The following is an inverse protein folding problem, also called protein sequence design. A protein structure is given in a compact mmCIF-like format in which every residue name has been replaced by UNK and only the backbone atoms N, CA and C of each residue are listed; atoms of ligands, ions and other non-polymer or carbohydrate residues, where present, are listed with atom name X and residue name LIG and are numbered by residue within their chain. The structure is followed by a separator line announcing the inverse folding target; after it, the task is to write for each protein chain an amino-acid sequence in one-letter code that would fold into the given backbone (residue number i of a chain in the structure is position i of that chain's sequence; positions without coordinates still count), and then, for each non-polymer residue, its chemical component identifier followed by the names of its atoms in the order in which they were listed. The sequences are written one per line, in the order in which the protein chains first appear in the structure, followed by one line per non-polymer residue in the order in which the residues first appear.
data_IF_679399665064
#
_entry.id   IF_679399665064
#
_cell.length_a   1.000
_cell.length_b   1.000
_cell.length_c   1.000
_cell.angle_alpha   90.00
_cell.angle_beta   90.00
_cell.angle_gamma   90.00
#
_symmetry.space_group_name_H-M   'P 1'
#
loop_
_entity.id
_entity.type
_entity.pdbx_description
1 polymer ?
#
# COMPACT_ATOMS: atom_id res chain seq x y z
N UNK A 1 -6.27 6.75 4.07
CA UNK A 1 -7.19 7.31 5.46
C UNK A 1 -6.08 6.51 6.74
N UNK A 2 -5.74 7.24 7.70
CA UNK A 2 -4.89 6.10 8.61
C UNK A 2 -5.75 6.70 9.86
N UNK A 3 -5.27 6.16 11.35
CA UNK A 3 -5.88 5.71 12.30
C UNK A 3 -6.82 5.32 12.43
N UNK A 4 -7.14 3.87 11.38
CA UNK A 4 -8.32 2.74 11.21
C UNK A 4 -7.20 1.21 11.67
N UNK A 5 -8.09 0.37 12.08
CA UNK A 5 -7.57 -0.46 12.43
C UNK A 5 -8.13 -1.41 10.99
N UNK A 6 -7.31 -2.87 11.14
CA UNK A 6 -7.79 -3.77 9.68
C UNK A 6 -9.19 -4.35 9.71
N UNK A 7 -9.47 -4.41 11.16
CA UNK A 7 -11.14 -4.36 10.90
C UNK A 7 -12.05 -3.66 10.18
N UNK A 8 -11.47 -2.31 10.77
CA UNK A 8 -12.17 -0.98 10.53
C UNK A 8 -12.53 -0.69 8.69
N UNK A 9 -10.71 -1.53 8.25
CA UNK A 9 -10.75 -1.11 6.48
C UNK A 9 -12.06 -2.43 6.29
N UNK A 10 -12.08 -3.32 6.93
CA UNK A 10 -13.05 -4.56 6.83
C UNK A 10 -14.43 -4.16 6.07
N UNK A 11 -14.79 -3.56 7.39
CA UNK A 11 -16.40 -3.10 7.79
C UNK A 11 -16.51 -2.10 6.80
N UNK A 12 -15.57 -1.37 6.21
CA UNK A 12 -15.84 -0.45 5.11
C UNK A 12 -15.75 -1.07 3.92
N UNK A 13 -15.12 -2.00 3.77
CA UNK A 13 -14.84 -2.90 2.10
C UNK A 13 -16.45 -3.53 1.90
N UNK A 14 -16.53 -4.12 3.40
CA UNK A 14 -18.34 -4.93 3.25
C UNK A 14 -19.44 -3.71 3.19
N UNK A 15 -19.33 -2.42 3.32
CA UNK A 15 -20.20 -1.24 3.33
C UNK A 15 -20.22 -1.20 1.82
N UNK A 16 -19.28 -0.45 1.15
CA UNK A 16 -19.24 0.17 -0.39
C UNK A 16 -18.70 -1.18 -1.23
N UNK A 17 -19.23 -2.49 -0.90
CA UNK A 17 -18.76 -3.54 -1.44
C UNK A 17 -17.96 -4.16 -2.31
N UNK A 18 -16.73 -3.66 -1.75
CA UNK A 18 -15.22 -3.31 -2.32
C UNK A 18 -14.40 -4.71 -1.16
N UNK A 19 -13.33 -5.07 -1.59
CA UNK A 19 -12.72 -5.64 -0.64
C UNK A 19 -11.10 -5.15 -0.24
N UNK A 20 -10.32 -5.61 0.55
CA UNK A 20 -8.96 -5.40 0.37
C UNK A 20 -8.26 -6.31 -0.59
N UNK A 21 -6.65 -6.27 -1.20
CA UNK A 21 -6.45 -6.67 -2.01
C UNK A 21 -6.23 -7.68 -1.27
N UNK A 22 -5.84 -9.26 -1.94
CA UNK A 22 -4.89 -10.09 -1.32
C UNK A 22 -3.50 -9.81 -1.73
N UNK A 23 -2.35 -10.09 -0.81
CA UNK A 23 -0.65 -10.05 -1.02
C UNK A 23 -0.77 -9.96 -1.94
N UNK A 24 -0.70 -11.34 -2.88
CA UNK A 24 -0.30 -11.24 -4.37
C UNK A 24 -1.15 -9.73 -5.24
N UNK A 25 -2.27 -9.63 -5.40
CA UNK A 25 -2.90 -8.51 -6.24
C UNK A 25 -2.16 -7.14 -5.69
N UNK A 26 -2.19 -6.78 -4.60
CA UNK A 26 -1.45 -5.98 -4.30
C UNK A 26 -0.32 -5.95 -5.24
N UNK A 27 0.72 -6.79 -4.96
CA UNK A 27 2.27 -7.10 -5.45
C UNK A 27 2.20 -7.17 -6.95
N UNK A 28 1.01 -7.83 -7.37
CA UNK A 28 1.03 -7.68 -9.15
C UNK A 28 1.03 -6.40 -9.25
N UNK A 29 0.38 -5.71 -8.99
CA UNK A 29 0.21 -4.50 -9.62
C UNK A 29 0.56 -3.29 -8.92
N UNK A 30 1.45 -3.53 -8.08
CA UNK A 30 3.10 -2.94 -7.36
C UNK A 30 3.93 -3.14 -8.43
N UNK A 31 4.05 -4.05 -9.38
CA UNK A 31 5.86 -4.36 -9.51
C UNK A 31 5.42 -4.75 -10.74
N UNK A 32 3.65 -5.03 -11.55
CA UNK A 32 4.06 -5.39 -13.31
C UNK A 32 4.55 -4.25 -14.03
N UNK A 33 5.38 -4.73 -15.50
CA UNK A 33 4.46 -6.16 -15.63
C UNK A 33 6.19 -7.33 -15.19
N UNK A 34 7.00 -6.89 -15.13
CA UNK A 34 8.47 -7.40 -14.73
C UNK A 34 8.97 -7.50 -13.59
N UNK A 35 7.89 -7.21 -12.57
CA UNK A 35 8.85 -7.32 -11.11
C UNK A 35 9.98 -6.53 -10.50
N UNK A 36 9.71 -5.42 -11.03
CA UNK A 36 10.63 -4.64 -10.84
C UNK A 36 10.71 -4.33 -8.90
N UNK A 37 11.59 -3.96 -8.66
CA UNK A 37 11.63 -3.50 -7.06
C UNK A 37 11.02 -2.27 -6.25
N UNK A 38 11.12 -1.61 -7.28
CA UNK A 38 9.98 -0.22 -6.72
C UNK A 38 9.37 0.32 -8.04
N UNK A 39 8.33 1.07 -7.46
CA UNK A 39 7.23 1.55 -8.40
C UNK A 39 7.66 1.94 -9.78
N UNK A 40 8.71 2.76 -9.51
CA UNK A 40 9.26 3.73 -10.86
C UNK A 40 10.54 2.56 -11.82
N UNK A 41 10.78 1.56 -10.88
CA UNK A 41 11.69 0.69 -11.62
C UNK A 41 12.64 0.04 -10.62
N UNK A 42 13.85 -0.16 -11.10
CA UNK A 42 14.87 -1.10 -10.15
C UNK A 42 15.93 -0.11 -9.93
N UNK A 43 16.27 1.01 -9.48
CA UNK A 43 16.90 2.33 -8.88
C UNK A 43 16.02 2.66 -7.97
N UNK A 44 16.68 2.68 -6.71
CA UNK A 44 16.36 3.10 -5.37
C UNK A 44 16.33 4.76 -5.55
N UNK A 45 17.41 5.69 -5.97
CA UNK A 45 17.83 6.71 -5.99
C UNK A 45 16.97 7.21 -6.90
N UNK A 46 16.69 7.47 -7.83
CA UNK A 46 15.41 7.70 -8.83
C UNK A 46 14.25 7.57 -8.20
N UNK A 47 13.51 7.39 -7.42
CA UNK A 47 12.45 7.67 -7.06
C UNK A 47 12.22 7.86 -5.33
N UNK A 48 13.17 7.35 -4.49
CA UNK A 48 13.12 7.31 -2.75
C UNK A 48 13.40 9.43 -3.02
N UNK A 49 14.23 10.40 -3.59
CA UNK A 49 14.11 11.62 -2.89
C UNK A 49 12.93 12.26 -3.83
N UNK A 50 12.35 11.35 -4.73
CA UNK A 50 10.92 12.10 -5.02
C UNK A 50 9.56 11.17 -3.96
N UNK A 51 9.80 10.29 -3.71
CA UNK A 51 9.07 9.94 -2.84
C UNK A 51 8.92 10.42 -1.17
N UNK A 52 10.00 10.67 -0.97
CA UNK A 52 10.12 11.65 0.56
C UNK A 52 10.00 13.01 0.47
N UNK A 53 9.88 14.00 -0.64
CA UNK A 53 10.56 15.09 -0.99
C UNK A 53 11.47 15.33 -0.87
N UNK A 54 11.69 17.28 -1.52
CA UNK A 54 12.77 17.60 -1.71
C UNK A 54 13.43 18.37 -0.30
N UNK A 55 12.60 18.04 0.61
CA UNK A 55 13.62 18.86 2.06
C UNK A 55 14.10 17.83 2.76
N UNK A 56 15.11 18.10 3.48
CA UNK A 56 16.11 16.88 4.40
C UNK A 56 15.07 16.05 5.13
N UNK A 57 15.59 15.17 6.25
CA UNK A 57 15.21 13.97 6.70
C UNK A 57 14.17 14.19 7.83
N UNK A 58 14.25 15.32 8.23
CA UNK A 58 13.58 16.14 9.35
C UNK A 58 12.39 16.95 9.65
N UNK A 59 11.82 16.84 8.36
CA UNK A 59 10.78 17.90 8.12
C UNK A 59 9.37 17.00 7.90
N UNK A 60 9.60 15.85 6.94
CA UNK A 60 8.23 15.33 6.34
C UNK A 60 8.01 14.19 6.77
N UNK A 61 8.43 13.61 7.89
CA UNK A 61 8.29 12.39 8.72
C UNK A 61 7.10 11.77 9.65
N UNK A 62 6.02 13.53 9.45
CA UNK A 62 5.24 13.05 10.80
C UNK A 62 3.85 12.74 10.42
N UNK A 63 3.16 13.00 8.95
CA UNK A 63 2.31 13.19 8.33
C UNK A 63 1.69 12.04 7.16
N UNK A 64 0.83 11.21 6.77
CA UNK A 64 0.23 11.13 6.02
C UNK A 64 -0.22 11.89 5.20
N UNK A 65 0.38 11.66 3.37
CA UNK A 65 -0.33 13.12 2.86
C UNK A 65 -1.64 12.44 1.95
N UNK A 66 -2.18 13.42 1.31
CA UNK A 66 -3.27 13.85 0.42
C UNK A 66 -2.47 12.83 -0.77
N UNK A 67 -3.03 12.00 -1.32
CA UNK A 67 -2.94 11.82 -2.91
C UNK A 67 -2.50 12.81 -3.91
N UNK A 68 -3.71 14.03 -3.54
CA UNK A 68 -3.24 15.03 -4.66
C UNK A 68 -2.51 16.58 -4.36
N UNK A 69 -1.57 16.19 -3.11
CA UNK A 69 -0.53 17.10 -3.03
C UNK A 69 0.85 16.95 -3.35
N UNK A 70 1.14 15.34 -3.57
CA UNK A 70 2.17 14.64 -4.18
C UNK A 70 2.35 13.88 -4.84
N UNK A 71 1.81 13.71 -5.90
CA UNK A 71 1.65 12.52 -7.11
C UNK A 71 3.30 12.25 -7.11
N UNK A 72 3.55 11.31 -6.25
CA UNK A 72 4.78 10.23 -6.65
C UNK A 72 4.73 9.39 -7.91
N UNK A 73 5.88 9.17 -8.52
CA UNK A 73 5.28 8.75 -10.63
C UNK A 73 4.44 7.21 -9.51
N UNK A 74 3.60 7.70 -10.69
CA UNK A 74 2.75 6.09 -10.52
C UNK A 74 3.23 5.04 -11.04
N UNK A 75 3.01 3.77 -11.03
CA UNK A 75 3.33 2.46 -11.26
C UNK A 75 2.98 2.72 -12.80
N UNK A 76 3.29 1.33 -13.56
CA UNK A 76 2.70 1.53 -15.02
C UNK A 76 1.18 1.00 -14.92
N UNK A 77 0.41 0.76 -14.30
CA UNK A 77 -0.47 0.49 -13.82
C UNK A 77 -1.45 1.60 -13.44
N UNK A 78 -0.76 2.74 -13.32
CA UNK A 78 -1.17 3.96 -12.74
C UNK A 78 -1.24 3.99 -11.02
N UNK A 79 -0.79 3.52 -10.55
CA UNK A 79 -1.18 3.31 -8.43
C UNK A 79 -0.13 4.41 -8.53
N UNK A 80 -0.44 4.90 -7.34
CA UNK A 80 0.25 5.92 -6.35
C UNK A 80 0.53 5.00 -5.18
N UNK A 81 1.39 5.79 -4.46
CA UNK A 81 1.69 5.17 -3.24
C UNK A 81 2.21 3.88 -2.34
N UNK A 82 2.33 3.41 -3.58
CA UNK A 82 2.50 1.94 -3.35
C UNK A 82 4.27 1.22 -2.78
N UNK A 83 4.97 2.77 -2.46
CA UNK A 83 6.03 2.44 -2.47
C UNK A 83 6.71 3.75 -1.18
N UNK A 84 5.95 4.15 -0.58
CA UNK A 84 6.07 5.57 0.24
C UNK A 84 3.83 5.77 0.81
N UNK A 85 4.39 7.13 1.71
CA UNK A 85 3.60 7.36 2.12
C UNK A 85 2.75 6.25 3.71
N UNK A 86 1.88 5.51 3.61
CA UNK A 86 0.95 4.58 4.60
C UNK A 86 1.59 2.92 4.03
N UNK A 87 1.64 2.46 5.38
CA UNK A 87 1.67 0.64 4.96
C UNK A 87 0.11 0.49 4.60
N UNK A 88 -0.19 -0.51 4.20
CA UNK A 88 -1.28 -0.85 3.73
C UNK A 88 -1.77 -2.45 3.72
N UNK A 89 -3.23 -2.36 4.93
CA UNK A 89 -3.77 -3.73 4.99
C UNK A 89 -4.18 -4.29 3.77
N UNK A 90 -3.89 -5.52 3.72
CA UNK A 90 -4.28 -6.37 2.52
C UNK A 90 -5.08 -7.52 3.16
N UNK A 91 -6.03 -8.14 2.51
CA UNK A 91 -6.67 -9.25 2.72
C UNK A 91 -5.82 -10.41 3.30
N UNK A 92 -6.10 -10.88 4.45
CA UNK A 92 -5.36 -11.70 5.27
C UNK A 92 -5.01 -11.82 6.99
N UNK A 93 -4.98 -13.04 7.02
CA UNK A 93 -4.55 -13.01 8.60
C UNK A 93 -3.68 -13.73 8.97
N UNK A 94 -2.46 -13.33 9.59
CA UNK A 94 -0.95 -13.89 9.55
C UNK A 94 -0.55 -14.83 10.36
N UNK A 95 -1.32 -15.57 11.89
CA UNK A 95 -1.73 -16.12 12.50
C UNK A 95 -3.04 -16.86 12.92
N UNK A 96 -2.82 -18.22 14.04
CA UNK A 96 -3.53 -18.88 13.51
C UNK A 96 -5.06 -18.31 14.65
N UNK A 97 -4.62 -17.20 15.25
CA UNK A 97 -5.43 -16.87 16.48
C UNK A 97 -6.16 -15.30 15.54
N UNK A 98 -5.96 -15.04 14.48
CA UNK A 98 -6.77 -14.15 13.96
C UNK A 98 -6.38 -12.89 14.83
N UNK A 99 -5.34 -12.92 15.41
CA UNK A 99 -4.76 -12.01 15.84
C UNK A 99 -3.76 -10.38 15.19
N UNK A 100 -3.01 -11.44 14.30
CA UNK A 100 -2.34 -10.58 13.75
C UNK A 100 -2.75 -10.16 12.15
N UNK A 101 -2.54 -9.65 11.42
CA UNK A 101 -2.83 -9.35 9.88
C UNK A 101 -1.91 -9.28 9.10
N UNK A 102 -1.80 -9.27 7.75
CA UNK A 102 -0.86 -8.89 6.89
C UNK A 102 -0.77 -7.71 6.07
N UNK A 103 -0.12 -6.81 6.15
CA UNK A 103 0.54 -5.45 5.43
C UNK A 103 1.49 -5.43 4.48
N UNK A 104 1.41 -4.55 3.56
CA UNK A 104 1.92 -4.33 2.64
C UNK A 104 2.63 -3.21 2.17
N UNK A 105 3.92 -2.81 1.29
CA UNK A 105 4.24 -1.33 1.31
C UNK A 105 4.99 -0.87 2.76
N UNK A 106 5.23 0.41 2.28
CA UNK A 106 6.40 0.89 3.62
C UNK A 106 5.59 1.96 3.73
N UNK A 107 5.57 3.33 4.84
CA UNK A 107 4.87 3.95 5.58
C UNK A 107 6.01 5.44 5.96
N UNK A 108 5.51 6.44 6.33
CA UNK A 108 6.60 7.66 6.25
C UNK A 108 7.60 7.31 7.67
N UNK A 109 6.87 6.39 8.60
CA UNK A 109 7.60 6.02 9.45
C UNK A 109 8.83 5.13 9.14
N UNK A 110 8.81 4.46 8.04
CA UNK A 110 9.55 3.48 7.69
C UNK A 110 10.99 4.06 7.54
N UNK A 111 12.08 3.32 8.04
CA UNK A 111 13.39 3.86 7.29
C UNK A 111 13.70 3.60 6.09
N UNK A 112 14.56 4.66 5.36
CA UNK A 112 14.65 4.58 3.77
C UNK A 112 15.04 3.39 2.94
N UNK A 113 15.51 2.48 3.75
CA UNK A 113 16.55 1.06 3.55
C UNK A 113 15.15 0.05 3.25
N UNK A 114 14.19 -0.22 3.31
CA UNK A 114 13.21 -0.91 3.33
C UNK A 114 12.63 -1.52 1.78
N UNK A 115 12.68 -2.40 1.24
CA UNK A 115 12.62 -2.64 0.18
C UNK A 115 11.18 -2.66 -0.32
N UNK A 116 10.43 -1.48 -1.29
CA UNK A 116 9.62 -0.77 -0.86
C UNK A 116 7.97 -2.01 -1.41
N UNK A 117 8.03 -2.77 -2.45
CA UNK A 117 6.88 -3.53 -2.76
C UNK A 117 7.35 -5.46 -2.81
N UNK A 118 7.98 -5.68 -2.25
CA UNK A 118 7.95 -7.06 -1.58
C UNK A 118 8.07 -7.36 -0.12
N UNK A 119 8.21 -6.41 0.24
CA UNK A 119 7.71 -6.42 2.04
C UNK A 119 6.06 -6.64 2.29
N UNK A 120 6.32 -7.75 3.12
CA UNK A 120 5.06 -8.41 4.02
C UNK A 120 5.56 -8.14 5.17
N UNK A 121 4.89 -7.22 6.31
CA UNK A 121 4.95 -7.49 7.62
C UNK A 121 3.20 -7.62 8.38
N UNK A 122 3.80 -7.87 9.91
CA UNK A 122 2.12 -8.12 10.58
C UNK A 122 2.22 -7.30 11.08
N UNK A 123 0.91 -6.85 11.76
CA UNK A 123 0.10 -5.53 12.23
C UNK A 123 -0.63 -6.42 13.27
N UNK A 124 -1.05 -6.29 14.55
CA UNK A 124 -1.82 -6.49 15.31
C UNK A 124 -3.70 -6.26 14.47
N UNK A 125 -4.48 -6.57 14.57
CA UNK A 125 -5.64 -6.47 13.58
C UNK A 125 -6.64 -5.90 14.14
N UNK A 126 -6.88 -5.61 15.76
CA UNK A 126 -7.97 -4.68 16.04
C UNK A 126 -7.11 -2.95 16.31
N UNK A 127 -5.89 -3.01 15.83
CA UNK A 127 -5.31 -1.63 16.70
C UNK A 127 -5.09 -0.88 15.64
N UNK A 128 -5.67 0.49 15.72
CA UNK A 128 -5.53 1.24 15.10
C UNK A 128 -4.17 2.03 14.59
N UNK A 129 -3.70 2.09 13.57
CA UNK A 129 -1.95 3.08 13.46
C UNK A 129 -1.88 4.50 12.89
N UNK A 130 -1.28 5.16 12.79
CA UNK A 130 -1.10 6.47 12.09
C UNK A 130 -0.24 6.24 11.07
N UNK A 131 0.30 5.29 10.61
CA UNK A 131 1.03 4.97 9.26
C UNK A 131 0.13 3.84 8.51
N UNK A 132 -0.66 3.56 9.07
CA UNK A 132 -1.10 2.02 8.16
C UNK A 132 -2.79 2.80 7.58
N UNK A 133 -3.12 2.72 6.49
CA UNK A 133 -4.17 2.63 5.97
C UNK A 133 -4.41 1.49 4.92
N UNK A 134 -5.35 1.58 4.00
CA UNK A 134 -5.49 0.43 3.06
C UNK A 134 -5.66 1.04 1.42
N UNK A 135 -5.69 0.27 0.90
CA UNK A 135 -6.46 0.35 -0.55
C UNK A 135 -8.01 -0.70 -0.82
N UNK A 136 -8.35 -0.35 -1.81
CA UNK A 136 -9.48 -1.30 -2.55
C UNK A 136 -9.42 -1.51 -3.83
N UNK A 137 -10.11 -3.56 -4.00
CA UNK A 137 -10.17 -3.94 -4.91
C UNK A 137 -11.51 -4.11 -5.38
N UNK A 138 -11.97 -4.28 -6.79
CA UNK A 138 -13.24 -5.53 -7.09
C UNK A 138 -13.05 -6.12 -8.16
N UNK A 139 -14.09 -6.76 -8.51
CA UNK A 139 -14.04 -7.73 -9.05
C UNK A 139 -14.53 -6.55 -10.45
N UNK A 140 -13.75 -7.33 -11.52
CA UNK A 140 -14.67 -6.76 -13.04
C UNK A 140 -15.19 -7.71 -13.52
N UNK A 141 -16.41 -7.62 -13.76
CA UNK A 141 -16.75 -9.11 -14.82
C UNK A 141 -16.48 -8.87 -16.43
N UNK A 142 -15.51 -9.87 -17.34
CA UNK A 142 -15.28 -9.56 -18.14
C UNK A 142 -16.54 -9.86 -18.94
N UNK A 143 -17.15 -8.96 -19.75
CA UNK A 143 -18.23 -9.00 -21.02
C UNK A 143 -17.34 -9.74 -22.00
N UNK A 144 -17.76 -11.17 -21.82
CA UNK A 144 -17.30 -12.12 -22.97
C UNK A 144 -17.75 -11.41 -24.29
N UNK A 145 -17.50 -10.44 -25.27
CA UNK A 145 -17.45 -9.82 -26.35
C UNK A 145 -18.37 -11.35 -26.89
N UNK A 146 -19.61 -11.15 -27.40
CA UNK A 146 -20.24 -11.97 -27.87
C UNK A 146 -19.87 -12.14 -29.14
N UNK A 147 -20.18 -13.64 -29.74
CA UNK A 147 -19.97 -14.06 -31.08
C UNK A 147 -20.35 -13.20 -32.42
#
# INVERSE_FOLDING_TARGET
MVGVSWDNANEFCRWAGVRLPTPDEWEAAARYPDGREYAWGNDARSGLERSEGRGGLDEYRDWARSVDVDPQPPTVLGLLHTCSNVQEYVAGVADDGAQAVCIKGRSFADPPTINVSTIMSVSGRGTPSFDRGFRVVHRVQRKEKGQ
#
